data_IF_609953123014
#
_entry.id   IF_609953123014
#
_cell.length_a   1.000
_cell.length_b   1.000
_cell.length_c   1.000
_cell.angle_alpha   90.00
_cell.angle_beta   90.00
_cell.angle_gamma   90.00
#
_symmetry.space_group_name_H-M   'P 1'
#
loop_
_entity.id
_entity.type
_entity.pdbx_description
1 polymer ?
#
# COMPACT_ATOMS: atom_id res chain seq x y z
N UNK A 1 -71.06 21.46 53.12
CA UNK A 1 -70.01 22.43 54.19
C UNK A 1 -69.37 21.60 54.64
N UNK A 2 -68.03 21.67 53.84
CA UNK A 2 -66.63 20.82 55.23
C UNK A 2 -66.56 21.36 56.24
N UNK A 3 -66.57 20.48 57.13
CA UNK A 3 -66.11 20.33 58.57
C UNK A 3 -64.65 21.25 58.48
N UNK A 4 -64.75 21.89 59.73
CA UNK A 4 -63.34 22.87 59.86
C UNK A 4 -62.29 21.95 60.17
N UNK A 5 -62.63 20.62 60.53
CA UNK A 5 -61.34 19.43 60.95
C UNK A 5 -61.17 18.58 59.34
N UNK A 6 -61.99 18.91 58.53
CA UNK A 6 -61.37 18.09 57.11
C UNK A 6 -60.85 19.23 56.27
N UNK A 7 -61.32 20.30 56.32
CA UNK A 7 -60.02 21.55 55.76
C UNK A 7 -58.83 21.28 56.11
N UNK A 8 -58.29 21.27 57.35
CA UNK A 8 -57.21 21.52 58.70
C UNK A 8 -57.02 19.91 57.77
N UNK A 9 -57.11 18.72 58.20
CA UNK A 9 -56.51 17.57 57.21
C UNK A 9 -56.19 17.49 55.85
N UNK A 10 -56.74 18.46 55.20
CA UNK A 10 -56.71 18.34 53.68
C UNK A 10 -54.94 19.38 53.32
N UNK A 11 -55.14 20.37 54.11
CA UNK A 11 -54.23 21.40 53.98
C UNK A 11 -52.91 20.74 54.93
N UNK A 12 -53.00 20.12 55.99
CA UNK A 12 -52.06 19.35 56.61
C UNK A 12 -51.14 18.38 55.54
N UNK A 13 -51.69 17.73 55.03
CA UNK A 13 -51.68 16.08 53.66
C UNK A 13 -50.79 17.20 52.79
N UNK A 14 -51.34 18.40 52.05
CA UNK A 14 -51.07 19.13 50.87
C UNK A 14 -49.88 19.59 51.19
N UNK A 15 -49.55 20.12 52.30
CA UNK A 15 -48.09 20.48 52.80
C UNK A 15 -47.29 19.50 52.95
N UNK A 16 -47.44 18.60 53.52
CA UNK A 16 -46.47 17.50 53.29
C UNK A 16 -46.31 16.58 51.96
N UNK A 17 -47.09 16.47 51.51
CA UNK A 17 -47.04 16.29 49.80
C UNK A 17 -45.91 16.92 48.99
N UNK A 18 -46.37 18.72 49.51
CA UNK A 18 -45.91 19.26 48.60
C UNK A 18 -44.27 19.17 49.43
N UNK A 19 -43.80 19.29 51.16
CA UNK A 19 -42.62 19.16 51.48
C UNK A 19 -41.69 17.95 50.41
N UNK A 20 -42.57 16.68 50.99
CA UNK A 20 -42.06 15.60 49.67
C UNK A 20 -41.67 15.49 48.17
N UNK A 21 -42.41 16.46 47.41
CA UNK A 21 -42.47 16.73 45.91
C UNK A 21 -41.05 16.93 45.89
N UNK A 22 -40.52 18.90 46.69
CA UNK A 22 -39.55 19.54 47.21
C UNK A 22 -38.61 18.90 47.54
N UNK A 23 -38.76 17.97 47.69
CA UNK A 23 -37.22 16.97 48.42
C UNK A 23 -36.75 16.26 47.33
N UNK A 24 -37.86 15.60 47.00
CA UNK A 24 -37.31 14.51 45.66
C UNK A 24 -36.82 15.43 44.25
N UNK A 25 -37.74 16.52 44.21
CA UNK A 25 -37.32 17.41 43.03
C UNK A 25 -35.69 18.10 43.51
N UNK A 26 -34.89 18.71 44.30
CA UNK A 26 -33.91 19.02 44.57
C UNK A 26 -33.22 18.00 44.39
N UNK A 27 -33.34 16.51 44.91
CA UNK A 27 -32.76 15.28 45.20
C UNK A 27 -32.28 15.24 43.34
N UNK A 28 -33.21 15.02 42.70
CA UNK A 28 -33.15 14.83 41.10
C UNK A 28 -32.51 16.08 40.38
N UNK A 29 -32.53 17.20 40.82
CA UNK A 29 -31.57 18.49 40.48
C UNK A 29 -30.11 17.86 41.04
N UNK A 30 -30.14 18.36 41.97
CA UNK A 30 -28.45 17.62 42.18
C UNK A 30 -27.67 16.78 41.71
N UNK A 31 -28.83 15.38 41.58
CA UNK A 31 -28.29 13.88 40.60
C UNK A 31 -27.65 14.44 39.31
N UNK A 32 -28.41 15.12 38.73
CA UNK A 32 -28.19 15.76 37.26
C UNK A 32 -27.26 16.67 37.47
N UNK A 33 -26.91 17.34 38.44
CA UNK A 33 -25.97 18.56 38.56
C UNK A 33 -24.11 17.88 38.80
N UNK A 34 -24.76 16.73 39.68
CA UNK A 34 -23.43 15.80 39.75
C UNK A 34 -23.25 14.89 38.46
N UNK A 35 -24.26 14.26 37.78
CA UNK A 35 -24.08 13.82 36.49
C UNK A 35 -23.51 14.49 35.61
N UNK A 36 -23.35 15.74 35.22
CA UNK A 36 -23.01 16.28 34.30
C UNK A 36 -21.40 16.80 34.66
N UNK A 37 -21.26 17.62 36.11
CA UNK A 37 -20.13 17.34 36.46
C UNK A 37 -18.95 15.87 35.94
N UNK A 38 -19.37 14.74 36.21
CA UNK A 38 -18.98 13.51 36.14
C UNK A 38 -18.56 13.42 34.57
N UNK A 39 -19.50 14.17 33.72
CA UNK A 39 -19.29 14.00 32.19
C UNK A 39 -17.90 15.36 31.64
N UNK A 40 -18.32 16.39 32.76
CA UNK A 40 -17.03 17.29 32.50
C UNK A 40 -15.97 16.53 32.74
N UNK A 41 -15.46 15.83 34.13
CA UNK A 41 -14.18 15.36 34.27
C UNK A 41 -14.19 14.14 33.61
N UNK A 42 -14.88 13.83 32.57
CA UNK A 42 -14.39 12.30 31.69
C UNK A 42 -13.85 13.46 30.35
N UNK A 43 -14.00 14.50 30.23
CA UNK A 43 -13.88 15.36 29.18
C UNK A 43 -12.29 15.45 29.68
N UNK A 44 -12.21 15.98 30.63
CA UNK A 44 -11.02 16.81 30.90
C UNK A 44 -9.70 15.11 31.11
N UNK A 45 -10.46 14.24 31.89
CA UNK A 45 -9.73 13.13 31.40
C UNK A 45 -8.97 12.14 30.37
N UNK A 46 -10.06 12.70 29.23
CA UNK A 46 -9.71 12.45 28.25
C UNK A 46 -8.88 13.04 27.48
N UNK A 47 -8.95 14.11 27.35
CA UNK A 47 -8.11 15.07 27.46
C UNK A 47 -6.49 15.22 27.12
N UNK A 48 -6.51 15.30 29.33
CA UNK A 48 -5.36 14.37 29.79
C UNK A 48 -4.53 13.37 29.01
N UNK A 49 -5.40 11.84 28.75
CA UNK A 49 -5.11 11.02 28.39
C UNK A 49 -3.97 10.91 26.54
N UNK A 50 -4.83 11.99 25.98
CA UNK A 50 -4.11 12.47 24.51
C UNK A 50 -3.14 13.18 24.66
N UNK A 51 -2.91 14.54 25.76
CA UNK A 51 -2.12 14.87 25.83
C UNK A 51 -0.97 13.97 26.20
N UNK A 52 -0.62 12.73 27.44
CA UNK A 52 0.17 12.15 27.76
C UNK A 52 0.56 11.50 26.71
N UNK A 53 -0.17 10.72 26.02
CA UNK A 53 0.28 9.69 24.65
C UNK A 53 1.20 10.44 23.74
N UNK A 54 0.90 11.84 23.19
CA UNK A 54 1.65 12.41 22.58
C UNK A 54 2.82 13.07 22.91
N UNK A 55 2.95 13.64 24.30
CA UNK A 55 4.22 13.89 24.88
C UNK A 55 4.57 12.82 25.96
N UNK A 56 4.58 11.85 25.21
CA UNK A 56 5.17 10.67 26.21
C UNK A 56 6.58 10.22 25.75
N UNK A 57 7.27 10.63 24.97
CA UNK A 57 8.84 10.58 24.91
C UNK A 57 9.12 11.59 25.79
N UNK A 58 9.13 12.96 25.67
CA UNK A 58 9.29 13.88 26.89
C UNK A 58 9.26 13.69 27.89
N UNK A 59 7.80 12.77 28.51
CA UNK A 59 7.44 12.66 29.43
C UNK A 59 8.80 11.69 30.25
N UNK A 60 9.01 10.53 29.28
CA UNK A 60 9.93 9.38 29.80
C UNK A 60 11.62 9.95 29.49
N UNK A 61 11.65 10.86 29.22
CA UNK A 61 12.91 11.49 29.23
C UNK A 61 13.56 12.39 30.26
N UNK A 62 12.67 12.35 31.33
CA UNK A 62 12.66 12.69 32.80
C UNK A 62 12.78 12.11 33.73
N UNK A 63 12.93 11.14 33.40
CA UNK A 63 13.17 9.87 34.27
C UNK A 63 14.54 10.05 35.03
N UNK A 64 14.77 9.88 36.56
CA UNK A 64 15.88 10.18 37.39
C UNK A 64 15.94 8.88 37.93
N UNK A 65 17.10 7.79 38.16
CA UNK A 65 17.24 7.05 38.82
C UNK A 65 17.34 7.18 40.11
N UNK A 66 17.30 6.26 41.10
CA UNK A 66 16.51 5.29 41.22
C UNK A 66 14.80 5.15 41.65
N UNK A 67 13.91 5.36 40.56
CA UNK A 67 12.31 5.32 41.43
C UNK A 67 11.60 5.81 40.57
N UNK A 68 10.23 5.66 40.75
CA UNK A 68 8.98 6.88 39.57
C UNK A 68 9.21 8.04 40.24
N UNK A 69 9.45 8.60 38.56
CA UNK A 69 10.18 10.00 38.72
C UNK A 69 8.97 10.87 38.74
N UNK A 70 8.78 12.03 39.69
CA UNK A 70 7.31 12.79 39.05
C UNK A 70 7.69 13.51 38.29
N UNK A 71 6.94 14.10 37.40
CA UNK A 71 6.82 15.24 35.97
C UNK A 71 5.75 15.73 35.88
N UNK A 72 6.05 17.22 35.41
CA UNK A 72 5.35 18.17 35.73
C UNK A 72 4.45 18.07 35.01
N UNK A 73 3.09 18.09 35.26
CA UNK A 73 1.61 17.63 34.81
C UNK A 73 1.21 19.14 33.79
N UNK A 74 0.63 18.98 32.98
CA UNK A 74 0.08 20.00 32.12
C UNK A 74 -1.06 20.69 32.67
N UNK A 75 -1.63 21.91 33.00
CA UNK A 75 -2.62 22.93 32.93
C UNK A 75 -3.67 22.48 32.17
N UNK A 76 -4.63 22.77 32.80
CA UNK A 76 -5.97 22.74 32.11
C UNK A 76 -5.93 24.42 30.46
N UNK A 77 -5.52 24.83 30.84
CA UNK A 77 -5.29 26.27 29.76
C UNK A 77 -3.78 25.32 28.75
N UNK A 78 -3.20 24.67 29.72
CA UNK A 78 -1.67 24.01 28.15
C UNK A 78 -3.01 23.18 27.51
N UNK A 79 -3.84 21.92 27.93
CA UNK A 79 -4.69 21.44 27.23
C UNK A 79 -5.46 21.80 26.33
N UNK A 80 -6.10 22.96 26.51
CA UNK A 80 -6.59 23.84 25.74
C UNK A 80 -5.70 24.36 24.52
N UNK A 81 -4.65 24.88 24.66
CA UNK A 81 -3.51 25.84 24.17
C UNK A 81 -3.07 25.01 23.37
N UNK A 82 -2.80 23.35 23.80
CA UNK A 82 -2.84 22.37 22.65
C UNK A 82 -4.00 21.39 21.75
N UNK A 83 -5.13 21.91 21.95
CA UNK A 83 -6.30 21.65 21.27
C UNK A 83 -7.12 20.62 21.98
N UNK A 84 -6.23 19.78 23.05
CA UNK A 84 -6.91 18.77 23.61
C UNK A 84 -8.61 19.38 24.38
N UNK A 85 -8.36 20.46 24.81
CA UNK A 85 -9.65 20.87 24.97
C UNK A 85 -10.26 22.20 24.29
N UNK A 86 -11.18 21.42 23.95
CA UNK A 86 -12.16 22.70 22.52
C UNK A 86 -13.02 23.71 23.34
N UNK A 87 -13.28 23.74 24.67
CA UNK A 87 -13.69 24.84 25.52
C UNK A 87 -12.73 25.27 26.60
N UNK A 88 -12.98 26.55 27.06
CA UNK A 88 -12.65 26.42 28.82
C UNK A 88 -13.37 25.90 29.47
N UNK A 89 -12.42 24.81 30.34
CA UNK A 89 -13.43 24.44 31.94
C UNK A 89 -13.40 24.94 33.22
N UNK A 90 -13.96 24.83 34.32
CA UNK A 90 -14.06 25.66 35.13
C UNK A 90 -12.69 25.23 35.56
N UNK A 91 -11.74 25.41 36.40
CA UNK A 91 -10.98 25.68 37.67
C UNK A 91 -11.05 24.38 38.35
N UNK A 92 -12.18 23.62 39.21
CA UNK A 92 -12.71 22.74 39.83
C UNK A 92 -13.89 22.48 39.87
N UNK A 93 -14.34 21.83 40.57
CA UNK A 93 -15.74 21.19 40.36
C UNK A 93 -16.74 22.31 41.17
N UNK A 94 -17.89 21.72 40.71
CA UNK A 94 -19.04 22.47 41.28
C UNK A 94 -19.48 22.27 43.03
N UNK A 95 -18.80 21.49 44.05
CA UNK A 95 -18.50 21.35 45.23
C UNK A 95 -17.68 22.26 45.83
N UNK A 96 -16.68 22.95 44.58
CA UNK A 96 -15.88 23.98 45.24
C UNK A 96 -14.45 22.88 45.21
N UNK A 97 -13.06 23.62 45.60
CA UNK A 97 -11.89 23.30 45.42
C UNK A 97 -11.27 23.57 43.66
N UNK A 98 -10.34 22.95 43.36
CA UNK A 98 -9.40 22.75 42.01
C UNK A 98 -9.35 21.74 41.86
N UNK A 99 -8.97 21.02 40.26
CA UNK A 99 -8.94 20.09 39.64
C UNK A 99 -7.31 19.53 40.02
N UNK A 100 -6.28 18.81 40.12
CA UNK A 100 -5.07 18.56 40.96
C UNK A 100 -5.32 17.20 39.56
N UNK A 101 -3.80 17.33 39.02
CA UNK A 101 -3.08 16.09 38.33
C UNK A 101 -1.75 15.78 38.99
N UNK A 102 -1.73 14.22 39.36
CA UNK A 102 -0.29 14.15 40.06
C UNK A 102 0.45 13.03 38.98
N UNK A 103 1.80 12.82 38.18
CA UNK A 103 2.39 12.73 37.21
C UNK A 103 3.12 11.78 37.64
N UNK A 104 4.23 10.97 37.13
CA UNK A 104 4.89 10.31 37.19
C UNK A 104 5.73 9.17 35.99
N UNK A 105 6.78 9.19 35.87
CA UNK A 105 7.27 8.21 34.80
C UNK A 105 8.20 6.86 35.68
N UNK A 106 7.57 5.87 35.64
CA UNK A 106 8.38 5.00 35.75
C UNK A 106 8.79 3.28 35.48
N UNK A 107 9.02 2.25 35.86
CA UNK A 107 9.90 2.13 36.90
C UNK A 107 11.66 2.32 36.81
N UNK A 108 12.26 2.75 37.76
CA UNK A 108 13.82 2.86 37.85
C UNK A 108 14.13 2.26 36.18
N UNK A 109 14.90 2.61 35.57
CA UNK A 109 15.98 2.12 34.67
C UNK A 109 15.51 1.96 33.04
N UNK A 110 13.66 1.68 33.31
CA UNK A 110 13.05 1.69 31.64
C UNK A 110 13.61 3.39 31.11
N UNK A 111 13.35 2.64 29.94
CA UNK A 111 13.89 3.90 28.67
C UNK A 111 13.23 3.69 27.31
N UNK A 112 13.41 4.76 26.48
CA UNK A 112 12.81 4.88 25.34
C UNK A 112 12.80 3.84 24.24
N UNK A 113 12.37 2.99 24.19
CA UNK A 113 12.24 2.15 23.05
C UNK A 113 12.49 0.40 23.87
N UNK A 114 12.31 0.22 25.11
CA UNK A 114 11.87 -0.75 26.17
C UNK A 114 10.38 -0.97 26.28
N UNK A 115 9.98 -2.18 26.05
CA UNK A 115 8.16 -1.88 26.31
C UNK A 115 7.95 -1.74 27.77
N UNK A 116 8.93 -1.16 28.73
CA UNK A 116 8.43 -1.44 30.30
C UNK A 116 8.38 0.29 30.73
N UNK A 117 8.86 1.30 30.29
CA UNK A 117 8.33 3.00 30.17
C UNK A 117 6.66 3.08 30.59
N UNK A 118 6.47 3.49 31.78
CA UNK A 118 5.20 3.61 32.40
C UNK A 118 5.02 5.31 32.60
N UNK A 119 4.10 6.16 31.93
CA UNK A 119 3.81 7.39 32.77
C UNK A 119 2.14 6.82 33.30
N UNK A 120 2.29 6.93 34.83
CA UNK A 120 1.01 7.05 35.10
C UNK A 120 0.44 8.54 35.53
N UNK A 121 -0.97 8.82 36.12
CA UNK A 121 -1.49 9.92 36.24
C UNK A 121 -2.72 9.77 36.99
N UNK A 122 -3.02 10.57 38.10
CA UNK A 122 -4.02 10.77 38.83
C UNK A 122 -4.83 12.25 38.44
N UNK A 123 -5.92 11.88 38.31
CA UNK A 123 -6.82 13.20 38.18
C UNK A 123 -8.11 13.31 39.31
N UNK A 124 -7.78 14.63 40.20
CA UNK A 124 -8.95 14.45 41.11
C UNK A 124 -9.16 15.68 41.64
N UNK A 125 -10.16 16.30 42.06
CA UNK A 125 -10.73 16.93 42.92
C UNK A 125 -9.77 17.52 44.20
N UNK A 126 -9.29 18.48 44.48
CA UNK A 126 -8.96 19.37 45.75
C UNK A 126 -9.85 18.92 47.19
N UNK A 127 -10.88 18.69 46.78
CA UNK A 127 -11.75 18.40 47.75
C UNK A 127 -12.96 17.22 47.61
N UNK A 128 -13.39 16.44 48.99
CA UNK A 128 -14.26 15.64 48.15
C UNK A 128 -15.79 16.04 47.62
N UNK A 129 -16.06 15.28 47.28
CA UNK A 129 -17.96 15.55 47.19
C UNK A 129 -18.46 15.76 48.24
N UNK A 130 -19.07 16.82 48.40
CA UNK A 130 -20.23 17.53 49.71
C UNK A 130 -21.25 17.89 49.73
N UNK A 131 -22.21 16.96 50.88
CA UNK A 131 -23.44 17.46 51.07
C UNK A 131 -23.58 17.78 52.40
N UNK A 132 -24.14 19.09 52.31
CA UNK A 132 -24.54 20.30 53.46
C UNK A 132 -23.03 20.38 54.55
N UNK A 133 -21.90 20.36 54.21
CA UNK A 133 -20.21 20.53 54.40
C UNK A 133 -19.80 19.49 55.00
N UNK A 134 -20.95 17.86 55.05
CA UNK A 134 -20.28 16.14 55.17
C UNK A 134 -19.60 15.85 53.40
N UNK A 135 -19.12 14.89 53.81
CA UNK A 135 -18.65 14.06 52.73
C UNK A 135 -20.00 13.35 51.97
N UNK A 136 -20.00 13.01 51.18
CA UNK A 136 -21.14 12.96 50.38
C UNK A 136 -20.55 11.33 49.12
N UNK A 137 -20.68 10.39 49.72
CA UNK A 137 -20.18 8.97 49.16
C UNK A 137 -21.15 8.61 48.09
N UNK A 138 -22.68 8.74 48.04
CA UNK A 138 -23.44 8.20 47.13
C UNK A 138 -23.23 9.83 46.15
N UNK A 139 -23.14 10.62 46.22
CA UNK A 139 -22.98 11.67 45.13
C UNK A 139 -21.72 11.46 44.53
N UNK A 140 -20.24 11.10 45.37
CA UNK A 140 -19.31 10.69 44.39
C UNK A 140 -19.25 9.47 43.71
N UNK A 141 -20.33 8.33 43.80
CA UNK A 141 -20.36 7.35 43.22
C UNK A 141 -21.24 7.75 41.86
N UNK A 142 -22.03 8.67 42.17
CA UNK A 142 -22.96 9.45 40.78
C UNK A 142 -22.04 10.38 40.21
N UNK A 143 -21.05 10.62 40.60
CA UNK A 143 -20.02 11.89 39.28
C UNK A 143 -19.02 10.46 39.00
N UNK A 144 -18.78 9.32 39.57
CA UNK A 144 -17.55 8.57 38.97
C UNK A 144 -18.41 7.46 37.85
N UNK A 145 -19.84 7.05 37.92
CA UNK A 145 -20.21 6.59 37.06
C UNK A 145 -21.14 7.24 36.05
N UNK A 146 -21.35 8.89 36.12
CA UNK A 146 -21.55 9.51 35.09
C UNK A 146 -20.05 10.16 34.25
N UNK A 147 -18.94 10.37 34.91
CA UNK A 147 -17.44 9.90 34.12
C UNK A 147 -16.86 8.97 33.88
N UNK A 148 -17.34 7.59 34.06
CA UNK A 148 -17.25 6.36 33.37
C UNK A 148 -15.99 5.26 34.04
N UNK A 149 -15.83 3.98 33.46
CA UNK A 149 -14.86 3.48 34.09
C UNK A 149 -13.45 3.87 34.13
N UNK A 150 -13.01 4.67 33.71
CA UNK A 150 -11.52 5.41 33.94
C UNK A 150 -11.76 6.05 35.68
N UNK A 151 -12.89 6.40 36.10
CA UNK A 151 -13.12 6.94 37.81
C UNK A 151 -13.53 5.94 38.25
N UNK A 152 -13.27 6.16 39.80
CA UNK A 152 -13.51 5.78 41.20
C UNK A 152 -13.85 6.39 42.06
N UNK A 153 -14.34 5.98 43.13
CA UNK A 153 -14.23 7.01 44.55
C UNK A 153 -13.94 6.30 45.60
N UNK A 154 -13.72 6.83 47.45
CA UNK A 154 -13.04 6.54 48.20
C UNK A 154 -14.72 6.24 48.77
N UNK A 155 -15.13 4.85 49.85
CA UNK A 155 -16.16 4.66 50.70
C UNK A 155 -15.78 4.78 52.31
N UNK A 156 -16.65 5.47 52.63
CA UNK A 156 -16.60 5.75 54.40
C UNK A 156 -15.81 4.73 55.15
N UNK A 157 -15.99 3.31 54.54
CA UNK A 157 -15.26 1.87 55.50
C UNK A 157 -13.98 1.58 54.54
N UNK A 158 -13.54 2.21 53.60
CA UNK A 158 -12.33 2.71 53.52
C UNK A 158 -11.85 3.49 52.53
N UNK A 159 -11.96 4.79 53.28
CA UNK A 159 -11.29 6.27 52.82
C UNK A 159 -9.64 6.25 52.82
N UNK A 160 -9.16 5.89 52.93
CA UNK A 160 -7.92 5.68 52.45
C UNK A 160 -7.46 5.18 51.12
N UNK A 161 -8.04 4.57 50.36
CA UNK A 161 -8.03 4.00 49.13
C UNK A 161 -9.36 4.26 48.17
N UNK A 162 -9.30 4.88 46.71
CA UNK A 162 -10.16 5.21 46.11
C UNK A 162 -10.42 3.86 45.20
N UNK A 163 -11.69 3.07 44.80
CA UNK A 163 -12.16 2.02 44.02
C UNK A 163 -12.66 2.72 42.40
N UNK A 164 -11.90 1.67 41.45
CA UNK A 164 -12.51 2.00 40.56
C UNK A 164 -13.60 1.55 40.18
N UNK A 165 -14.82 1.88 39.72
CA UNK A 165 -16.02 1.20 39.23
C UNK A 165 -15.37 -0.17 39.09
N UNK A 166 -16.90 -1.24 39.16
CA UNK A 166 -16.92 -2.39 39.30
C UNK A 166 -15.82 -3.14 39.67
N UNK A 167 -14.28 -2.30 40.53
CA UNK A 167 -13.35 -2.75 40.99
C UNK A 167 -12.07 -3.03 40.11
N UNK A 168 -12.34 -2.12 38.75
CA UNK A 168 -11.27 -2.76 37.85
C UNK A 168 -9.72 -2.20 37.82
N UNK A 169 -9.80 -0.88 39.71
CA UNK A 169 -8.81 -0.65 39.97
C UNK A 169 -8.43 -0.11 41.18
N UNK A 170 -7.56 -0.18 41.83
CA UNK A 170 -7.47 0.69 43.43
C UNK A 170 -6.25 1.77 42.89
N UNK A 171 -6.65 2.08 43.81
CA UNK A 171 -5.23 3.79 44.46
C UNK A 171 -5.21 4.47 45.33
N UNK A 172 -4.03 4.98 46.29
CA UNK A 172 -4.24 5.30 47.63
C UNK A 172 -4.93 6.62 47.35
N UNK A 173 -5.72 6.94 47.94
CA UNK A 173 -6.76 8.44 48.16
C UNK A 173 -5.78 9.63 48.15
N UNK A 174 -5.26 10.50 46.87
CA UNK A 174 -4.39 11.84 47.17
C UNK A 174 -4.77 12.59 47.82
N UNK A 175 -5.34 13.23 48.66
CA UNK A 175 -5.78 14.20 49.64
C UNK A 175 -5.48 13.77 51.01
N UNK A 176 -5.47 15.09 51.36
CA UNK A 176 -4.52 15.05 52.87
C UNK A 176 -5.87 14.41 53.97
N UNK A 177 -5.48 13.34 54.68
CA UNK A 177 -6.38 13.20 56.01
C UNK A 177 -7.35 11.74 55.20
N UNK A 178 -7.24 11.31 53.74
CA UNK A 178 -7.84 10.93 53.04
C UNK A 178 -9.69 10.63 53.16
N UNK A 179 -10.18 11.87 52.95
CA UNK A 179 -11.76 11.89 53.02
C UNK A 179 -12.40 10.83 52.31
N UNK A 180 -13.36 10.15 53.29
CA UNK A 180 -14.45 9.26 52.13
C UNK A 180 -14.87 10.50 51.01
N UNK A 181 -15.33 9.67 49.92
CA UNK A 181 -16.18 10.78 48.96
C UNK A 181 -15.36 11.50 47.54
N UNK A 182 -14.05 10.79 47.66
CA UNK A 182 -13.23 11.86 46.76
C UNK A 182 -13.33 10.73 45.72
N UNK A 183 -13.58 11.59 44.38
CA UNK A 183 -14.12 10.99 43.05
C UNK A 183 -12.19 11.42 42.42
N UNK A 184 -11.52 9.95 41.52
CA UNK A 184 -10.81 10.13 41.15
C UNK A 184 -10.31 9.02 39.77
N UNK A 185 -9.96 9.38 38.67
CA UNK A 185 -9.35 8.80 37.52
C UNK A 185 -8.10 8.53 37.60
N UNK A 186 -7.56 7.66 37.00
CA UNK A 186 -6.09 7.22 36.83
C UNK A 186 -6.04 6.76 35.56
N UNK A 187 -4.84 6.48 34.39
CA UNK A 187 -4.49 5.75 33.52
C UNK A 187 -3.71 4.43 33.62
N UNK A 188 -4.04 4.03 35.02
CA UNK A 188 -3.87 2.80 35.79
C UNK A 188 -2.37 2.45 36.16
N UNK A 189 -2.22 2.05 37.19
CA UNK A 189 -0.46 1.64 37.69
C UNK A 189 -0.33 0.33 36.60
N UNK A 190 -0.86 -0.48 35.54
CA UNK A 190 -0.73 -1.40 34.84
C UNK A 190 -0.81 -1.25 33.31
N UNK A 191 -1.23 -0.10 33.15
CA UNK A 191 -1.53 0.33 31.61
C UNK A 191 -0.47 1.39 31.07
N UNK A 192 0.02 0.70 30.43
CA UNK A 192 1.16 1.39 29.41
C UNK A 192 0.15 2.18 28.67
N UNK A 193 0.11 3.56 29.24
CA UNK A 193 -0.83 4.51 28.70
C UNK A 193 -1.91 4.00 27.20
N UNK A 194 -2.55 3.51 27.31
CA UNK A 194 -3.36 3.69 26.45
C UNK A 194 -3.88 3.51 25.13
N UNK A 195 -2.71 2.87 24.52
CA UNK A 195 -2.32 3.16 23.26
C UNK A 195 -3.52 1.34 22.28
N UNK A 196 -4.55 1.74 22.61
CA UNK A 196 -5.62 1.06 21.36
C UNK A 196 -5.68 1.33 19.88
N UNK A 197 -4.45 2.65 20.12
CA UNK A 197 -4.13 3.44 18.96
C UNK A 197 -2.47 3.42 18.21
N UNK A 198 -2.48 3.13 17.30
CA UNK A 198 -1.61 3.60 16.68
C UNK A 198 -0.43 4.92 16.86
N UNK A 199 0.72 5.33 17.37
CA UNK A 199 1.20 6.31 17.93
C UNK A 199 1.27 6.88 16.32
N UNK A 200 0.64 8.29 16.42
CA UNK A 200 0.78 9.08 14.95
C UNK A 200 2.35 9.75 15.02
N UNK A 201 2.70 9.94 16.17
CA UNK A 201 4.09 10.51 16.42
C UNK A 201 5.53 9.80 16.30
N UNK A 202 5.66 8.34 15.72
CA UNK A 202 6.04 7.23 15.25
C UNK A 202 7.37 7.00 16.84
N UNK A 203 6.52 7.62 17.94
CA UNK A 203 7.63 6.86 18.93
C UNK A 203 7.99 5.22 19.22
N UNK A 204 6.52 4.33 18.73
CA UNK A 204 6.04 3.45 18.84
C UNK A 204 6.09 2.89 17.07
N UNK A 205 6.89 2.51 16.75
CA UNK A 205 7.43 1.57 15.70
C UNK A 205 6.51 0.34 15.92
N UNK A 206 5.38 -0.11 14.88
CA UNK A 206 4.87 -1.19 14.77
C UNK A 206 5.53 -2.42 14.45
N UNK A 207 5.89 -3.41 15.75
CA UNK A 207 7.04 -4.16 15.99
C UNK A 207 5.92 -5.60 15.91
N UNK A 208 5.75 -6.13 14.76
CA UNK A 208 4.59 -7.70 15.36
C UNK A 208 3.99 -8.33 13.98
N UNK A 209 3.40 -8.85 13.78
CA UNK A 209 2.56 -9.55 12.86
C UNK A 209 1.04 -8.60 13.12
N UNK A 210 0.37 -8.36 11.81
CA UNK A 210 -0.67 -7.85 11.89
C UNK A 210 -1.83 -8.56 10.80
N UNK A 211 -3.17 -9.08 11.74
CA UNK A 211 -4.12 -9.81 11.19
C UNK A 211 -5.05 -9.45 10.95
N UNK A 212 -5.54 -8.39 9.84
CA UNK A 212 -6.34 -7.61 9.48
C UNK A 212 -8.02 -8.69 8.90
N UNK A 213 -7.88 -9.83 9.06
CA UNK A 213 -8.67 -11.06 8.98
C UNK A 213 -9.98 -10.82 7.94
N UNK A 214 -9.77 -10.59 7.09
CA UNK A 214 -10.68 -10.40 5.46
C UNK A 214 -10.97 -8.70 5.94
N UNK A 215 -10.43 -7.77 6.54
CA UNK A 215 -10.81 -6.29 6.33
C UNK A 215 -9.45 -5.80 5.72
N UNK A 216 -10.12 -4.86 4.51
CA UNK A 216 -9.61 -3.95 3.21
C UNK A 216 -8.71 -3.13 4.24
N UNK A 217 -7.46 -2.71 4.05
CA UNK A 217 -6.59 -1.43 3.96
C UNK A 217 -6.81 -0.36 3.14
N UNK A 218 -7.24 0.52 2.85
CA UNK A 218 -7.91 1.70 1.52
C UNK A 218 -6.87 2.57 1.84
N UNK A 219 -6.57 3.45 0.66
CA UNK A 219 -5.79 4.49 0.61
C UNK A 219 -4.06 5.02 1.00
N UNK A 220 -3.78 3.86 0.89
CA UNK A 220 -2.51 3.60 1.60
C UNK A 220 -1.60 4.69 0.16
N UNK A 221 -0.76 5.84 0.38
CA UNK A 221 -0.25 6.88 -0.34
C UNK A 221 0.77 5.82 -0.87
N UNK A 222 2.09 5.05 0.26
CA UNK A 222 3.23 4.50 -0.41
C UNK A 222 3.35 3.15 0.48
N UNK A 223 3.68 2.22 -0.14
CA UNK A 223 4.18 0.84 0.56
C UNK A 223 5.64 0.27 0.18
N UNK A 224 6.67 0.52 1.31
CA UNK A 224 8.10 0.34 1.04
C UNK A 224 8.05 -0.82 1.70
N UNK A 225 8.44 -1.94 1.09
CA UNK A 225 8.31 -3.58 2.10
C UNK A 225 10.30 -3.45 1.68
N UNK A 226 10.56 -3.82 3.04
CA UNK A 226 12.27 -4.74 2.56
C UNK A 226 12.36 -6.42 2.25
N UNK A 227 11.09 -7.02 2.57
CA UNK A 227 11.00 -8.16 1.88
C UNK A 227 10.29 -8.12 0.74
N UNK A 228 9.43 -9.74 1.17
CA UNK A 228 8.56 -10.21 -0.37
C UNK A 228 6.79 -9.15 -0.45
N UNK A 229 6.61 -8.97 -1.30
CA UNK A 229 4.77 -8.71 -1.05
C UNK A 229 4.25 -9.63 -2.08
N UNK A 230 3.64 -10.60 -1.71
CA UNK A 230 2.77 -11.60 -1.56
C UNK A 230 1.56 -11.10 -1.72
N UNK A 231 0.86 -11.53 -3.10
CA UNK A 231 -0.74 -11.44 -3.17
C UNK A 231 -1.54 -11.73 -4.48
N UNK A 232 -2.71 -12.42 -4.40
CA UNK A 232 -3.25 -13.03 -5.51
C UNK A 232 -3.63 -12.32 -6.79
N UNK A 233 -3.45 -11.10 -6.73
CA UNK A 233 -3.80 -9.73 -7.38
C UNK A 233 -2.97 -8.38 -7.55
N UNK A 234 -2.48 -7.91 -8.50
CA UNK A 234 -1.74 -6.98 -8.26
C UNK A 234 -2.10 -5.87 -9.26
N UNK A 235 -3.17 -4.90 -8.95
CA UNK A 235 -4.14 -4.27 -9.93
C UNK A 235 -3.39 -2.61 -9.95
N UNK A 236 -3.13 -1.97 -11.18
CA UNK A 236 -2.84 -0.50 -11.07
C UNK A 236 -4.23 0.08 -12.00
N UNK A 237 -5.34 0.78 -11.46
CA UNK A 237 -6.15 1.43 -12.03
C UNK A 237 -6.17 3.13 -12.84
N UNK A 238 -4.89 3.29 -12.27
CA UNK A 238 -4.24 4.17 -13.67
C UNK A 238 -3.04 4.02 -14.20
N UNK A 239 -2.99 4.36 -14.98
CA UNK A 239 -2.04 4.63 -16.18
C UNK A 239 -0.74 4.47 -15.76
N UNK A 240 -0.13 3.56 -14.50
CA UNK A 240 1.24 3.62 -14.34
C UNK A 240 2.05 2.72 -14.05
N UNK A 241 2.60 2.17 -15.05
CA UNK A 241 3.69 1.39 -14.88
C UNK A 241 3.83 0.40 -13.93
N UNK A 242 3.34 -0.60 -13.72
CA UNK A 242 3.87 -1.99 -12.75
C UNK A 242 5.97 -1.69 -13.57
N UNK A 243 6.33 -0.52 -13.98
CA UNK A 243 7.68 -0.68 -14.65
C UNK A 243 8.83 -0.95 -13.49
N UNK A 244 8.53 -2.13 -12.43
CA UNK A 244 9.72 -2.91 -12.21
C UNK A 244 8.92 -3.88 -11.47
N UNK A 245 8.71 -4.83 -12.29
CA UNK A 245 8.88 -6.21 -11.93
C UNK A 245 10.35 -6.35 -11.25
N UNK A 246 10.67 -6.13 -9.89
CA UNK A 246 11.76 -6.73 -9.16
C UNK A 246 13.02 -6.64 -9.93
N UNK A 247 13.61 -5.41 -9.63
CA UNK A 247 15.14 -5.15 -9.74
C UNK A 247 15.48 -6.17 -8.83
N UNK A 248 16.56 -7.04 -9.94
CA UNK A 248 16.95 -8.02 -9.35
C UNK A 248 18.49 -7.99 -8.21
N UNK A 249 18.24 -6.53 -7.96
CA UNK A 249 20.01 -6.12 -7.32
C UNK A 249 21.21 -5.54 -8.00
N UNK A 250 21.12 -6.51 -9.48
CA UNK A 250 21.97 -5.94 -10.48
C UNK A 250 21.91 -4.75 -11.57
N UNK A 251 20.58 -4.48 -11.49
CA UNK A 251 19.86 -3.37 -12.17
C UNK A 251 18.67 -4.00 -13.55
N UNK A 252 17.92 -5.13 -13.46
CA UNK A 252 17.68 -6.10 -14.55
C UNK A 252 16.10 -6.23 -13.39
N UNK A 253 15.38 -6.05 -14.56
CA UNK A 253 13.58 -6.36 -14.13
C UNK A 253 13.41 -7.93 -15.05
N UNK A 254 13.37 -8.77 -13.86
CA UNK A 254 12.69 -10.26 -13.72
C UNK A 254 11.41 -10.70 -14.13
N UNK A 255 10.91 -11.57 -14.86
CA UNK A 255 9.68 -11.78 -14.55
C UNK A 255 9.76 -13.40 -14.71
N UNK A 256 9.44 -13.83 -13.16
CA UNK A 256 9.27 -15.66 -13.02
C UNK A 256 7.92 -15.85 -13.32
N UNK A 257 6.95 -16.56 -14.50
CA UNK A 257 6.05 -17.35 -14.57
C UNK A 257 5.95 -18.07 -14.53
N UNK A 258 5.13 -19.12 -13.66
CA UNK A 258 4.33 -20.44 -14.40
C UNK A 258 3.02 -20.44 -15.02
N UNK A 259 4.34 -21.09 -16.65
CA UNK A 259 3.35 -20.78 -17.09
C UNK A 259 3.46 -19.42 -18.13
N UNK A 260 2.07 -19.25 -19.47
CA UNK A 260 2.57 -17.92 -20.49
C UNK A 260 2.45 -16.67 -19.86
N UNK A 261 3.76 -15.85 -20.52
CA UNK A 261 4.24 -14.54 -20.26
C UNK A 261 3.05 -13.54 -21.08
N UNK A 262 1.87 -13.01 -21.15
CA UNK A 262 1.10 -12.63 -22.08
C UNK A 262 0.89 -11.20 -21.77
N UNK A 263 1.25 -10.43 -23.42
CA UNK A 263 0.96 -8.72 -23.24
C UNK A 263 0.06 -8.74 -24.15
N UNK A 264 -1.00 -8.26 -23.14
CA UNK A 264 -2.40 -7.61 -24.00
C UNK A 264 -2.59 -6.44 -23.15
N UNK A 265 -3.82 -5.64 -24.58
CA UNK A 265 -4.18 -4.54 -23.95
C UNK A 265 -5.47 -4.37 -23.03
N UNK A 266 -5.56 -3.96 -22.21
CA UNK A 266 -6.44 -4.06 -20.81
C UNK A 266 -7.52 -4.32 -21.49
N UNK A 267 -8.06 -5.48 -21.13
CA UNK A 267 -9.82 -5.61 -20.91
C UNK A 267 -9.99 -6.29 -22.18
N UNK A 268 -9.16 -6.96 -23.11
CA UNK A 268 -9.06 -7.64 -24.00
C UNK A 268 -8.07 -8.26 -24.36
N UNK A 269 -8.54 -9.50 -25.28
CA UNK A 269 -7.59 -10.97 -25.66
C UNK A 269 -6.78 -9.79 -26.81
N UNK A 270 -6.47 -9.05 -27.50
CA UNK A 270 -5.26 -8.42 -28.24
C UNK A 270 -4.25 -8.12 -27.49
N UNK A 271 -3.41 -8.69 -28.64
CA UNK A 271 -1.62 -8.50 -28.26
C UNK A 271 -1.20 -6.86 -28.39
N UNK A 272 -0.37 -6.25 -27.61
CA UNK A 272 0.31 -5.28 -27.64
C UNK A 272 1.81 -5.29 -27.97
N UNK A 273 2.27 -4.62 -28.93
CA UNK A 273 3.38 -4.09 -29.30
C UNK A 273 4.33 -4.23 -28.06
N UNK A 274 5.91 -4.94 -28.18
CA UNK A 274 6.71 -5.02 -27.34
C UNK A 274 7.76 -3.23 -28.15
N UNK A 275 7.51 -2.71 -27.23
CA UNK A 275 8.62 -0.88 -27.91
C UNK A 275 10.28 -1.76 -26.98
N UNK A 276 10.56 -2.46 -27.36
CA UNK A 276 11.87 -2.61 -27.07
C UNK A 276 12.80 -2.51 -27.68
N UNK A 277 14.55 -1.85 -27.62
CA UNK A 277 15.32 -1.73 -28.66
C UNK A 277 15.62 -3.23 -29.24
N UNK A 278 16.12 -4.14 -28.60
CA UNK A 278 16.72 -5.65 -28.95
C UNK A 278 15.58 -6.82 -28.10
N UNK A 279 15.18 -7.84 -28.92
CA UNK A 279 14.05 -8.66 -28.69
C UNK A 279 15.07 -10.11 -28.84
N UNK A 280 15.92 -10.25 -27.80
CA UNK A 280 16.92 -11.38 -27.92
C UNK A 280 16.02 -12.77 -27.67
N UNK A 281 16.03 -13.65 -28.07
CA UNK A 281 15.18 -14.83 -27.71
C UNK A 281 16.40 -15.76 -27.84
N UNK A 282 16.70 -16.95 -26.46
CA UNK A 282 17.26 -18.15 -26.57
C UNK A 282 16.68 -19.00 -27.58
N UNK A 283 15.72 -19.12 -27.12
CA UNK A 283 14.67 -20.57 -27.83
C UNK A 283 14.23 -19.81 -29.56
N UNK A 284 13.03 -20.35 -30.00
CA UNK A 284 12.31 -20.47 -31.25
C UNK A 284 11.78 -18.92 -31.36
N UNK A 285 11.89 -18.28 -32.33
CA UNK A 285 10.93 -16.92 -32.40
C UNK A 285 10.19 -17.81 -33.36
N UNK A 286 8.85 -17.49 -33.41
CA UNK A 286 7.86 -17.79 -34.12
C UNK A 286 6.82 -16.48 -34.59
N UNK A 287 6.60 -16.07 -36.13
CA UNK A 287 6.11 -14.69 -36.51
C UNK A 287 4.23 -15.20 -36.33
N UNK A 288 3.52 -14.77 -35.90
CA UNK A 288 2.30 -15.15 -35.75
C UNK A 288 1.34 -15.03 -36.83
N UNK A 289 1.83 -14.17 -38.03
CA UNK A 289 1.30 -13.92 -39.31
C UNK A 289 1.56 -15.39 -40.30
N UNK A 290 0.74 -15.30 -40.78
CA UNK A 290 0.83 -16.45 -42.13
C UNK A 290 0.16 -15.70 -43.10
N UNK A 291 1.64 -15.98 -44.61
CA UNK A 291 1.41 -15.12 -45.28
C UNK A 291 1.76 -16.41 -46.99
N UNK A 292 1.46 -15.95 -47.68
CA UNK A 292 1.73 -16.43 -48.81
C UNK A 292 2.90 -15.85 -49.58
N UNK A 293 4.14 -16.36 -50.61
CA UNK A 293 5.13 -15.82 -51.29
C UNK A 293 4.71 -14.82 -52.08
N UNK A 294 4.98 -14.14 -52.65
CA UNK A 294 4.82 -13.18 -53.70
C UNK A 294 3.47 -12.41 -53.93
N UNK A 295 2.93 -12.29 -52.86
CA UNK A 295 1.22 -11.46 -52.56
C UNK A 295 1.63 -10.08 -51.78
N UNK A 296 0.44 -9.42 -51.57
CA UNK A 296 0.70 -8.04 -50.97
C UNK A 296 0.68 -8.00 -49.60
N UNK A 297 1.55 -7.29 -48.85
CA UNK A 297 1.79 -7.18 -47.56
C UNK A 297 1.24 -5.83 -47.03
N UNK A 298 0.71 -5.43 -45.68
CA UNK A 298 0.50 -3.97 -45.64
C UNK A 298 1.03 -3.45 -45.46
N UNK A 299 2.47 -3.67 -44.52
CA UNK A 299 3.21 -2.97 -43.45
C UNK A 299 4.96 -3.30 -44.00
N UNK A 300 5.91 -2.68 -44.34
CA UNK A 300 7.19 -2.75 -45.05
C UNK A 300 8.19 -3.60 -43.45
N UNK A 301 8.75 -4.48 -43.73
CA UNK A 301 9.69 -4.44 -42.16
C UNK A 301 8.93 -5.49 -41.72
N UNK A 302 7.40 -6.07 -41.89
CA UNK A 302 6.27 -7.56 -40.99
C UNK A 302 7.05 -8.40 -41.57
N UNK A 303 6.77 -9.20 -40.89
CA UNK A 303 7.41 -10.81 -40.74
C UNK A 303 6.13 -11.83 -40.44
N UNK A 304 5.95 -12.87 -41.42
CA UNK A 304 5.61 -13.71 -41.35
C UNK A 304 5.88 -14.98 -41.64
N UNK A 305 4.90 -16.73 -41.43
CA UNK A 305 5.69 -17.80 -41.36
C UNK A 305 4.55 -17.98 -42.97
N UNK A 306 5.55 -18.69 -44.00
CA UNK A 306 4.82 -19.20 -44.88
C UNK A 306 3.63 -20.07 -44.84
N UNK A 307 2.13 -20.44 -45.96
CA UNK A 307 1.50 -20.77 -45.92
C UNK A 307 1.64 -22.54 -45.76
N UNK A 308 2.59 -22.63 -46.74
CA UNK A 308 2.89 -23.96 -46.86
C UNK A 308 3.25 -24.95 -45.91
N UNK A 309 3.30 -24.31 -44.52
CA UNK A 309 4.00 -24.77 -43.22
C UNK A 309 5.18 -25.31 -42.96
N UNK A 310 5.91 -25.21 -44.04
CA UNK A 310 7.05 -25.48 -43.96
C UNK A 310 8.26 -24.86 -43.05
N UNK A 311 7.83 -23.80 -42.11
CA UNK A 311 8.69 -22.75 -41.44
C UNK A 311 9.51 -22.01 -42.26
N UNK A 312 9.24 -21.73 -43.50
CA UNK A 312 9.60 -20.31 -44.35
C UNK A 312 9.19 -19.37 -43.90
N UNK A 313 10.69 -18.19 -43.00
CA UNK A 313 10.37 -16.92 -42.95
C UNK A 313 9.87 -16.10 -43.92
N UNK A 314 9.05 -15.11 -44.00
CA UNK A 314 8.88 -14.13 -44.97
C UNK A 314 8.88 -12.54 -44.68
N UNK A 315 9.86 -11.54 -45.01
CA UNK A 315 9.46 -10.07 -44.97
C UNK A 315 9.01 -9.82 -46.12
N UNK A 316 8.33 -8.35 -45.41
CA UNK A 316 7.77 -7.63 -46.75
C UNK A 316 8.26 -6.89 -46.77
N UNK A 317 8.56 -6.65 -48.17
CA UNK A 317 9.32 -5.43 -48.94
C UNK A 317 8.69 -5.07 -50.11
N UNK A 318 8.44 -3.51 -50.17
CA UNK A 318 8.00 -3.03 -51.44
C UNK A 318 6.58 -3.86 -51.45
N UNK A 319 5.90 -3.75 -50.19
CA UNK A 319 4.90 -4.24 -49.90
C UNK A 319 4.20 -5.74 -50.57
N UNK A 320 5.52 -6.54 -50.50
CA UNK A 320 5.38 -7.83 -51.52
C UNK A 320 6.03 -8.77 -50.46
N UNK A 321 4.91 -9.80 -50.09
CA UNK A 321 5.70 -11.04 -49.65
C UNK A 321 6.94 -12.08 -49.89
N UNK A 322 8.18 -11.28 -49.23
CA UNK A 322 9.35 -12.21 -50.06
C UNK A 322 9.93 -13.19 -49.10
N UNK A 323 10.53 -14.73 -49.78
CA UNK A 323 10.87 -15.23 -48.48
C UNK A 323 12.57 -14.72 -48.09
N UNK A 324 12.72 -15.12 -46.81
CA UNK A 324 14.27 -15.07 -45.91
C UNK A 324 14.55 -16.27 -45.76
N UNK A 325 15.18 -16.83 -46.50
CA UNK A 325 15.91 -18.47 -46.48
C UNK A 325 14.77 -19.28 -47.03
N UNK A 326 15.77 -20.23 -47.30
CA UNK A 326 15.44 -21.98 -48.47
C UNK A 326 16.24 -22.31 -48.51
N UNK A 327 16.54 -23.99 -49.29
CA UNK A 327 17.72 -24.32 -50.01
C UNK A 327 18.38 -23.54 -50.57
N UNK A 328 17.99 -22.67 -50.96
CA UNK A 328 18.97 -21.66 -52.41
C UNK A 328 19.16 -20.44 -51.47
N UNK A 329 19.66 -19.45 -51.15
CA UNK A 329 19.87 -18.29 -50.45
C UNK A 329 20.47 -16.87 -51.80
N UNK A 330 19.67 -16.54 -52.46
CA UNK A 330 19.94 -15.64 -53.99
C UNK A 330 20.43 -14.56 -53.43
N UNK A 331 21.50 -13.65 -53.65
CA UNK A 331 22.55 -12.84 -53.47
C UNK A 331 22.65 -11.85 -54.25
N UNK A 332 22.85 -12.04 -55.72
CA UNK A 332 23.17 -10.82 -56.66
C UNK A 332 22.50 -11.31 -58.19
N UNK A 333 22.70 -10.54 -58.65
CA UNK A 333 21.83 -10.51 -59.92
C UNK A 333 22.52 -9.85 -61.12
N UNK A 334 23.03 -10.46 -62.19
CA UNK A 334 24.04 -9.80 -63.38
C UNK A 334 23.32 -9.68 -64.61
N UNK A 335 23.23 -8.77 -65.17
CA UNK A 335 23.48 -9.04 -66.92
C UNK A 335 24.43 -9.13 -67.64
N UNK A 336 24.78 -10.50 -68.19
CA UNK A 336 25.92 -10.78 -68.88
C UNK A 336 25.70 -11.69 -70.57
N UNK A 337 26.88 -11.36 -71.18
CA UNK A 337 26.97 -11.47 -72.87
C UNK A 337 27.98 -12.63 -72.36
N UNK A 338 28.24 -13.66 -74.00
CA UNK A 338 28.97 -14.52 -73.83
C UNK A 338 30.31 -14.21 -73.22
N UNK A 339 31.02 -14.77 -72.76
CA UNK A 339 32.53 -14.94 -72.07
C UNK A 339 32.19 -13.58 -71.21
N UNK A 340 31.20 -13.68 -70.56
CA UNK A 340 31.65 -12.33 -69.32
C UNK A 340 31.62 -12.99 -67.74
N UNK A 341 32.80 -12.31 -67.50
CA UNK A 341 32.82 -12.85 -65.76
C UNK A 341 31.54 -12.58 -64.85
N UNK A 342 31.65 -13.90 -63.81
CA UNK A 342 30.51 -13.29 -62.78
C UNK A 342 31.37 -13.80 -61.47
N UNK A 343 31.41 -12.51 -60.23
CA UNK A 343 32.23 -12.89 -59.09
C UNK A 343 31.58 -13.88 -58.34
N UNK A 344 31.68 -14.83 -57.41
CA UNK A 344 31.58 -15.88 -56.82
C UNK A 344 30.62 -14.56 -55.67
N UNK A 345 29.46 -15.10 -54.45
CA UNK A 345 28.88 -14.60 -53.83
C UNK A 345 29.29 -14.92 -52.43
N UNK A 346 29.85 -14.02 -51.52
CA UNK A 346 30.60 -14.26 -50.28
C UNK A 346 29.44 -15.02 -49.11
N UNK A 347 29.91 -16.60 -49.08
CA UNK A 347 29.39 -17.35 -48.46
C UNK A 347 29.51 -17.38 -47.28
N UNK A 348 28.73 -17.88 -46.27
CA UNK A 348 29.58 -18.12 -44.55
C UNK A 348 29.51 -19.86 -44.64
N UNK A 349 30.66 -19.77 -43.74
CA UNK A 349 30.91 -21.12 -43.37
C UNK A 349 29.95 -21.96 -43.73
N UNK A 350 30.28 -23.33 -44.26
CA UNK A 350 29.37 -24.45 -44.87
C UNK A 350 28.53 -24.05 -46.04
N UNK A 351 28.72 -23.07 -46.51
CA UNK A 351 28.17 -23.08 -48.06
C UNK A 351 28.85 -23.36 -49.02
N UNK A 352 28.41 -23.64 -50.37
CA UNK A 352 29.18 -23.56 -51.24
C UNK A 352 28.57 -22.77 -52.45
N UNK A 353 29.02 -21.74 -52.64
CA UNK A 353 28.40 -20.42 -54.44
C UNK A 353 28.05 -21.24 -55.35
N UNK A 354 27.00 -20.89 -56.11
CA UNK A 354 26.71 -21.75 -56.94
C UNK A 354 25.79 -20.51 -58.03
N UNK A 355 25.95 -21.05 -59.18
CA UNK A 355 24.92 -20.24 -60.23
C UNK A 355 24.34 -20.79 -60.93
N UNK A 356 23.35 -19.78 -61.27
CA UNK A 356 22.09 -20.29 -62.57
C UNK A 356 21.59 -19.30 -63.19
N UNK A 357 21.84 -19.55 -64.62
CA UNK A 357 21.93 -18.53 -65.83
C UNK A 357 20.54 -19.13 -66.61
N UNK A 358 19.84 -17.65 -66.74
CA UNK A 358 18.31 -17.66 -67.47
C UNK A 358 18.66 -17.16 -68.55
N UNK A 359 18.80 -17.44 -69.90
CA UNK A 359 18.68 -16.38 -71.06
C UNK A 359 17.86 -15.53 -71.08
N UNK A 360 17.75 -14.14 -71.59
CA UNK A 360 16.58 -13.11 -71.83
C UNK A 360 16.33 -12.81 -73.43
N UNK A 361 17.37 -12.87 -74.22
CA UNK A 361 17.92 -12.46 -75.47
C UNK A 361 18.79 -12.98 -76.29
N UNK A 362 18.05 -14.27 -76.89
CA UNK A 362 19.20 -14.80 -77.43
C UNK A 362 18.29 -14.59 -79.24
N UNK A 363 19.73 -14.24 -80.16
CA UNK A 363 18.83 -14.25 -81.98
C UNK A 363 20.23 -15.70 -82.59
N UNK A 364 18.91 -16.05 -82.76
CA UNK A 364 19.36 -17.39 -83.38
C UNK A 364 18.89 -18.07 -84.52
N UNK A 365 19.65 -18.72 -85.55
CA UNK A 365 18.35 -19.64 -86.58
C UNK A 365 17.39 -20.40 -85.52
N UNK A 366 16.05 -20.86 -86.13
CA UNK A 366 15.37 -21.64 -85.70
C UNK A 366 15.68 -23.17 -85.29
N UNK A 367 16.91 -23.58 -86.11
CA UNK A 367 17.48 -24.96 -86.05
C UNK A 367 18.47 -24.89 -84.98
N UNK A 368 19.16 -23.47 -83.94
CA UNK A 368 20.24 -23.57 -83.74
C UNK A 368 20.38 -24.40 -82.57
N UNK A 369 20.74 -25.04 -82.11
CA UNK A 369 21.52 -25.38 -80.62
C UNK A 369 22.20 -23.96 -79.96
N UNK A 370 21.05 -23.76 -79.15
CA UNK A 370 21.94 -22.83 -77.73
C UNK A 370 22.05 -23.68 -76.42
N UNK A 371 23.54 -23.48 -76.22
CA UNK A 371 24.24 -23.94 -74.83
C UNK A 371 24.42 -22.69 -74.06
N UNK A 372 23.76 -22.97 -72.81
CA UNK A 372 24.54 -22.28 -71.93
C UNK A 372 25.43 -22.90 -70.58
N UNK A 373 26.47 -22.67 -70.76
CA UNK A 373 27.60 -23.55 -69.47
C UNK A 373 28.26 -22.16 -68.74
N UNK A 374 28.62 -22.57 -67.92
CA UNK A 374 29.40 -21.70 -66.44
C UNK A 374 30.52 -22.60 -66.52
N UNK A 375 31.63 -21.68 -66.36
CA UNK A 375 32.91 -22.50 -66.01
C UNK A 375 33.55 -22.20 -64.72
N UNK A 376 34.39 -22.41 -64.04
CA UNK A 376 35.12 -22.10 -62.69
C UNK A 376 33.84 -22.55 -61.53
N UNK A 377 35.03 -21.75 -60.44
CA UNK A 377 34.26 -22.44 -59.05
C UNK A 377 33.58 -21.24 -58.16
N UNK A 378 33.58 -19.57 -59.44
CA UNK A 378 33.48 -18.40 -58.44
C UNK A 378 34.96 -17.95 -58.50
N UNK A 379 35.49 -16.87 -59.47
CA UNK A 379 34.48 -16.49 -60.37
C UNK A 379 34.08 -17.50 -61.44
N UNK A 380 33.14 -17.28 -61.91
CA UNK A 380 32.55 -17.91 -63.07
C UNK A 380 32.53 -17.19 -64.30
N UNK A 381 32.91 -17.83 -65.13
CA UNK A 381 32.76 -17.35 -66.84
C UNK A 381 31.44 -17.87 -67.75
N UNK A 382 30.85 -16.90 -68.10
CA UNK A 382 29.61 -17.50 -68.91
C UNK A 382 29.38 -17.95 -69.88
N UNK A 383 28.55 -18.64 -70.71
CA UNK A 383 29.21 -18.71 -72.10
C UNK A 383 28.00 -19.38 -72.69
N UNK A 384 27.64 -18.53 -73.80
CA UNK A 384 26.69 -18.76 -74.40
C UNK A 384 26.46 -18.82 -76.13
N UNK A 385 26.68 -20.10 -76.23
CA UNK A 385 27.65 -20.08 -77.69
C UNK A 385 26.67 -20.97 -78.50
N UNK A 386 26.63 -21.24 -79.45
CA UNK A 386 25.45 -22.53 -80.47
C UNK A 386 26.01 -23.91 -79.90
N UNK A 387 25.73 -24.60 -81.11
CA UNK A 387 25.83 -26.44 -81.27
C UNK A 387 27.33 -26.63 -80.81
N UNK A 388 28.25 -25.37 -82.05
CA UNK A 388 29.56 -25.66 -82.27
C UNK A 388 30.90 -25.00 -81.28
N UNK A 389 30.01 -24.30 -80.16
CA UNK A 389 30.60 -23.89 -79.37
C UNK A 389 30.95 -22.10 -80.04
N UNK A 390 31.01 -22.04 -80.60
CA UNK A 390 30.81 -20.46 -81.26
C UNK A 390 29.93 -19.41 -80.56
N UNK A 391 30.09 -18.40 -79.85
CA UNK A 391 29.82 -17.26 -78.86
C UNK A 391 28.76 -16.79 -79.99
N UNK A 392 27.35 -16.75 -79.63
CA UNK A 392 26.15 -16.07 -80.41
C UNK A 392 25.78 -15.00 -79.72
N UNK A 393 25.27 -13.65 -80.11
CA UNK A 393 25.02 -12.70 -79.60
C UNK A 393 23.37 -12.68 -78.82
N UNK A 394 23.62 -12.27 -77.94
CA UNK A 394 22.62 -12.13 -76.93
C UNK A 394 23.32 -11.94 -75.29
N UNK A 395 22.04 -11.96 -74.39
CA UNK A 395 21.97 -11.97 -73.05
C UNK A 395 21.40 -12.70 -72.08
N UNK A 396 21.78 -13.26 -71.00
CA UNK A 396 21.61 -13.69 -70.00
C UNK A 396 21.18 -13.13 -68.71
N UNK A 397 20.54 -13.27 -67.71
CA UNK A 397 20.49 -13.02 -66.24
C UNK A 397 20.93 -14.27 -65.40
N UNK A 398 22.35 -13.73 -65.04
CA UNK A 398 22.64 -14.96 -63.65
C UNK A 398 22.29 -14.49 -62.37
N UNK A 399 21.84 -15.68 -61.64
CA UNK A 399 21.95 -15.14 -60.38
C UNK A 399 23.04 -16.26 -59.48
N UNK A 400 23.55 -15.59 -58.52
CA UNK A 400 24.38 -16.41 -57.84
C UNK A 400 23.83 -16.58 -56.31
N UNK A 401 24.26 -17.69 -55.56
CA UNK A 401 23.54 -17.79 -54.38
C UNK A 401 24.56 -19.02 -53.52
N UNK A 402 24.51 -18.95 -52.60
CA UNK A 402 24.89 -19.98 -51.83
C UNK A 402 24.08 -20.88 -51.42
N UNK A 403 24.43 -22.27 -52.06
CA UNK A 403 23.96 -23.46 -50.87
C UNK A 403 24.43 -23.68 -50.22
N UNK A 404 23.62 -24.46 -48.98
CA UNK A 404 24.35 -24.99 -47.26
C UNK A 404 23.44 -25.86 -47.37
#
# INVERSE_FOLDING_TARGET
MFSIIEMAIVLVAMALLTIQGIKDDVAKRRTAMLTAEGQNEAVINAALGNWVTDNYGALVAQLVAPGPTSVTPPTLTQLQSGGYLKVNYAAGPIWGGTYMIQMSVGPAGCSTGGSSCQVSYLFYPSKPVTKKGQPDVAGAGVVAQAAGNGFGFSKTQNASTVYGLNGAWNASNPLAGTPPAVVMATNGPTTNGNSVYIRRDGSLTWTGDQNANGVSINNLKNVTATGNVQGKQLLSNNNGSVSTFVNDGLGNTNVYQNGMLQVLKSGTATFVPLHSGDVIAEGTVRPAAIATPRTSCPVNGAAAQNSDGRGQWLSCQDNVWLPIGGTALRYNYYLVQNGWGVPAPPCSAGGTPQIVANLQNVYVDSTATVNVTTSGSGPWTVWITDGNGSGIGGSAVVETYCAY
#
